data_IF_050124988452
#
_entry.id   IF_050124988452
#
_cell.length_a   1.000
_cell.length_b   1.000
_cell.length_c   1.000
_cell.angle_alpha   90.00
_cell.angle_beta   90.00
_cell.angle_gamma   90.00
#
_symmetry.space_group_name_H-M   'P 1'
#
loop_
_entity.id
_entity.type
_entity.pdbx_description
1 polymer ?
#
# COMPACT_ATOMS: atom_id res chain seq x y z
N UNK A 1 5.31 -20.48 -0.24
CA UNK A 1 6.07 -19.41 -0.05
C UNK A 1 5.49 -18.12 -0.32
N UNK A 2 5.20 -17.26 0.70
CA UNK A 2 4.90 -15.95 0.10
C UNK A 2 5.24 -15.24 -0.71
N UNK A 3 4.80 -14.30 -1.62
CA UNK A 3 5.22 -13.92 -2.78
C UNK A 3 6.36 -12.28 -2.53
N UNK A 4 6.10 -12.10 -1.12
CA UNK A 4 6.27 -10.57 -0.97
C UNK A 4 8.45 -10.87 -0.15
N UNK A 5 9.29 -11.02 -1.40
CA UNK A 5 10.31 -10.61 -1.10
C UNK A 5 10.53 -8.93 -1.12
N UNK A 6 11.52 -8.40 -0.49
CA UNK A 6 12.10 -7.53 0.00
C UNK A 6 12.35 -6.46 -1.43
N UNK A 7 12.58 -6.91 -2.44
CA UNK A 7 12.56 -6.32 -4.02
C UNK A 7 10.86 -5.43 -4.37
N UNK A 8 10.09 -7.04 -4.08
CA UNK A 8 8.47 -6.72 -4.34
C UNK A 8 8.38 -5.59 -3.54
N UNK A 9 8.70 -5.83 -2.25
CA UNK A 9 7.94 -4.42 -1.13
C UNK A 9 8.21 -3.24 -1.68
N UNK A 10 9.55 -3.49 -1.91
CA UNK A 10 10.18 -2.03 -2.57
C UNK A 10 9.22 -1.54 -4.04
N UNK A 11 9.29 -2.39 -4.76
CA UNK A 11 8.22 -1.96 -5.97
C UNK A 11 7.28 -1.68 -5.96
N UNK A 12 6.29 -2.44 -4.65
CA UNK A 12 4.71 -1.88 -4.32
C UNK A 12 4.64 -0.27 -3.69
N UNK A 13 6.10 0.02 -3.09
CA UNK A 13 6.36 0.69 -2.14
C UNK A 13 5.99 1.94 -3.55
N UNK A 14 6.98 2.05 -4.11
CA UNK A 14 7.24 2.99 -5.22
C UNK A 14 5.79 3.83 -6.50
N UNK A 15 5.55 2.40 -6.50
CA UNK A 15 3.99 2.48 -7.35
C UNK A 15 3.15 3.04 -6.39
N UNK A 16 2.71 2.87 -5.00
CA UNK A 16 2.04 3.28 -4.13
C UNK A 16 2.20 4.82 -4.06
N UNK A 17 3.67 5.15 -4.14
CA UNK A 17 3.92 6.71 -3.98
C UNK A 17 4.01 7.16 -5.24
N UNK A 18 3.79 7.16 -6.29
CA UNK A 18 3.18 7.27 -7.58
C UNK A 18 1.59 7.65 -7.20
N UNK A 19 0.85 6.55 -6.59
CA UNK A 19 -0.73 7.06 -6.33
C UNK A 19 -1.33 5.90 -7.08
N UNK A 20 -0.58 4.86 -7.68
CA UNK A 20 -1.08 3.72 -8.41
C UNK A 20 -1.82 2.81 -7.15
N UNK A 21 -2.75 1.95 -7.87
CA UNK A 21 -3.60 0.78 -7.11
C UNK A 21 -2.56 -0.54 -7.54
N UNK A 22 -2.09 -1.27 -6.33
CA UNK A 22 -0.85 -2.32 -6.86
C UNK A 22 -1.43 -3.96 -6.81
N UNK A 23 -1.42 -4.51 -7.39
CA UNK A 23 -1.63 -5.92 -7.25
C UNK A 23 -0.98 -6.85 -7.37
N UNK A 24 -0.76 -7.73 -6.45
CA UNK A 24 0.55 -8.76 -6.65
C UNK A 24 0.06 -10.47 -6.66
N UNK A 25 0.02 -11.12 -7.73
CA UNK A 25 -0.12 -12.43 -7.85
C UNK A 25 0.27 -13.56 -6.77
N UNK A 26 -0.65 -13.53 -5.98
CA UNK A 26 -0.37 -14.61 -4.85
C UNK A 26 0.62 -15.91 -4.91
N UNK A 27 0.65 -16.42 -6.06
CA UNK A 27 1.85 -17.31 -6.27
C UNK A 27 3.18 -17.13 -6.92
N UNK A 28 3.10 -16.38 -8.47
CA UNK A 28 4.12 -15.96 -8.75
C UNK A 28 5.32 -14.49 -8.40
N UNK A 29 4.23 -13.84 -7.68
CA UNK A 29 4.95 -12.30 -7.07
C UNK A 29 4.73 -11.35 -8.14
N UNK A 30 3.91 -11.64 -9.29
CA UNK A 30 3.91 -10.62 -10.32
C UNK A 30 3.13 -9.24 -9.92
N UNK A 31 3.70 -8.17 -10.47
CA UNK A 31 3.24 -6.70 -10.02
C UNK A 31 2.38 -6.39 -10.98
N UNK A 32 1.03 -6.25 -10.86
CA UNK A 32 0.67 -4.94 -11.66
C UNK A 32 -0.07 -3.68 -11.41
N UNK A 33 0.15 -2.78 -11.99
CA UNK A 33 -0.09 -1.60 -11.33
C UNK A 33 -1.10 -0.76 -12.02
N UNK A 34 -2.04 -0.12 -11.88
CA UNK A 34 -3.20 0.18 -12.46
C UNK A 34 -3.56 1.65 -11.76
N UNK A 35 -3.88 2.62 -12.60
CA UNK A 35 -4.12 3.72 -12.12
C UNK A 35 -5.35 3.87 -10.68
N UNK A 36 -5.31 5.18 -10.06
CA UNK A 36 -6.42 4.79 -9.33
C UNK A 36 -7.69 5.36 -10.18
N UNK A 37 -8.86 5.60 -9.35
CA UNK A 37 -10.10 5.70 -10.04
C UNK A 37 -10.52 6.58 -10.61
N UNK A 38 -9.75 7.73 -9.97
CA UNK A 38 -9.85 9.50 -10.07
C UNK A 38 -8.90 9.19 -11.43
N UNK A 39 -7.63 8.53 -11.88
CA UNK A 39 -7.02 8.92 -12.60
C UNK A 39 -7.71 8.27 -13.99
N UNK A 40 -7.98 7.37 -13.13
CA UNK A 40 -8.80 6.48 -14.95
C UNK A 40 -9.94 7.31 -15.01
N UNK A 41 -10.75 8.17 -14.57
CA UNK A 41 -11.74 8.92 -14.94
C UNK A 41 -11.18 9.96 -16.19
N UNK A 42 -10.06 10.67 -15.98
CA UNK A 42 -9.30 11.20 -16.78
C UNK A 42 -8.19 10.95 -17.73
N UNK A 43 -8.30 9.79 -17.57
CA UNK A 43 -7.46 8.61 -18.83
C UNK A 43 -8.11 8.01 -19.72
N UNK A 44 -7.70 7.91 -21.10
CA UNK A 44 -8.40 6.75 -21.48
C UNK A 44 -8.24 5.45 -21.36
N UNK A 45 -9.02 4.65 -20.91
CA UNK A 45 -9.11 3.35 -20.34
C UNK A 45 -8.28 2.43 -21.14
N UNK A 46 -8.65 2.35 -22.37
CA UNK A 46 -8.11 1.70 -23.43
C UNK A 46 -5.95 1.18 -23.26
N UNK A 47 -5.91 2.31 -22.31
CA UNK A 47 -4.14 2.44 -22.35
C UNK A 47 -4.03 1.01 -21.17
N UNK A 48 -4.89 0.50 -20.22
CA UNK A 48 -5.08 -0.07 -19.70
C UNK A 48 -5.44 -1.10 -19.19
N UNK A 49 -6.30 -1.47 -20.39
CA UNK A 49 -7.42 -2.92 -20.42
C UNK A 49 -6.80 -3.59 -20.36
N UNK A 50 -5.69 -3.96 -21.11
CA UNK A 50 -5.01 -5.44 -20.90
C UNK A 50 -4.84 -5.53 -19.39
N UNK A 51 -4.13 -4.93 -18.62
CA UNK A 51 -3.89 -5.20 -16.98
C UNK A 51 -5.26 -5.45 -16.56
N UNK A 52 -6.20 -4.50 -16.81
CA UNK A 52 -7.72 -4.46 -15.99
C UNK A 52 -8.04 -5.60 -16.71
N UNK A 53 -7.91 -6.13 -17.40
CA UNK A 53 -8.98 -7.92 -17.93
C UNK A 53 -7.75 -8.68 -16.92
N UNK A 54 -6.13 -8.35 -17.08
CA UNK A 54 -5.64 -9.32 -16.34
C UNK A 54 -6.31 -10.14 -14.92
N UNK A 55 -6.09 -9.31 -13.99
CA UNK A 55 -6.81 -8.32 -12.58
C UNK A 55 -8.16 -8.85 -12.69
N UNK A 56 -9.20 -8.43 -13.33
CA UNK A 56 -10.49 -8.33 -13.35
C UNK A 56 -10.93 -9.80 -13.38
N UNK A 57 -10.32 -10.64 -14.44
CA UNK A 57 -11.07 -12.02 -14.88
C UNK A 57 -10.35 -13.37 -13.60
N UNK A 58 -9.02 -12.63 -12.98
CA UNK A 58 -8.47 -13.66 -12.40
C UNK A 58 -8.32 -13.10 -10.85
N UNK A 59 -9.28 -12.37 -9.95
CA UNK A 59 -9.01 -11.16 -8.92
C UNK A 59 -8.61 -11.96 -7.65
N UNK A 60 -9.21 -13.42 -7.66
CA UNK A 60 -9.31 -14.05 -6.45
C UNK A 60 -7.36 -14.81 -6.43
N UNK A 61 -6.76 -14.55 -7.26
CA UNK A 61 -5.11 -14.79 -7.63
C UNK A 61 -4.05 -13.74 -7.35
N UNK A 62 -5.36 -12.62 -6.83
CA UNK A 62 -3.90 -11.27 -6.57
C UNK A 62 -4.25 -10.75 -5.22
N UNK A 63 -3.30 -10.32 -4.29
CA UNK A 63 -3.89 -9.55 -3.33
C UNK A 63 -3.12 -7.86 -3.84
N UNK A 64 -4.70 -7.36 -3.60
CA UNK A 64 -4.73 -6.35 -4.07
C UNK A 64 -3.76 -5.52 -2.32
N UNK A 65 -3.32 -4.41 -2.64
CA UNK A 65 -2.11 -3.56 -1.59
C UNK A 65 -2.75 -2.27 -1.99
N UNK A 66 -3.86 -1.30 -0.97
CA UNK A 66 -4.49 -0.07 -1.41
C UNK A 66 -2.91 0.86 -0.68
N UNK A 67 -3.19 2.10 -0.72
CA UNK A 67 -2.21 3.28 -0.63
C UNK A 67 -3.02 2.99 1.26
N UNK A 68 -1.95 3.28 1.86
CA UNK A 68 -2.46 3.61 3.40
C UNK A 68 -3.34 4.88 3.32
N UNK A 69 -4.06 5.21 3.91
CA UNK A 69 -4.78 6.23 4.51
C UNK A 69 -3.85 7.70 5.66
N UNK A 70 -4.06 8.49 5.41
CA UNK A 70 -3.37 9.39 6.64
C UNK A 70 -4.31 8.82 8.13
N UNK A 71 -4.89 8.04 7.92
CA UNK A 71 -5.84 7.65 9.63
C UNK A 71 -4.98 6.39 9.70
N UNK A 72 -4.97 5.69 8.57
CA UNK A 72 -3.97 4.25 8.54
C UNK A 72 -2.13 4.35 9.35
N UNK A 73 -1.67 5.27 8.53
CA UNK A 73 -0.57 5.72 8.84
C UNK A 73 -0.98 6.02 10.38
N UNK A 74 -1.32 7.17 10.75
CA UNK A 74 -1.51 7.57 12.14
C UNK A 74 -1.79 6.56 13.13
N UNK A 75 -2.58 5.68 12.88
CA UNK A 75 -3.24 4.49 14.08
C UNK A 75 -1.69 3.64 14.07
N UNK A 76 -0.89 3.11 12.81
CA UNK A 76 0.03 2.47 12.93
C UNK A 76 1.68 2.84 13.89
N UNK A 77 1.52 4.62 13.12
CA UNK A 77 2.78 5.05 14.51
C UNK A 77 2.16 5.35 15.62
N UNK A 78 0.86 5.41 16.32
CA UNK A 78 0.13 5.53 17.27
C UNK A 78 0.47 3.75 17.98
N UNK A 79 0.24 2.91 17.64
CA UNK A 79 0.28 1.67 18.11
C UNK A 79 1.84 1.46 18.36
N UNK A 80 2.56 1.37 17.44
CA UNK A 80 3.87 1.56 17.54
C UNK A 80 4.21 2.77 19.14
N UNK A 81 3.99 3.58 19.09
CA UNK A 81 4.47 4.56 20.57
C UNK A 81 4.19 3.93 21.48
N UNK A 82 2.60 3.40 21.63
CA UNK A 82 1.99 2.70 22.65
C UNK A 82 2.68 1.53 23.28
N UNK A 83 3.85 0.72 22.05
CA UNK A 83 4.16 -0.76 22.54
C UNK A 83 5.62 -0.11 23.09
N UNK A 84 5.98 1.07 22.88
CA UNK A 84 7.50 1.39 23.46
C UNK A 84 7.58 2.02 24.69
N UNK A 85 7.64 0.23 25.45
CA UNK A 85 7.21 0.27 26.97
C UNK A 85 8.45 0.32 27.58
N UNK A 86 9.49 0.17 27.15
CA UNK A 86 10.86 -0.14 27.34
C UNK A 86 11.39 1.17 27.91
N UNK A 87 11.19 2.41 27.31
CA UNK A 87 12.13 3.82 27.37
C UNK A 87 10.29 4.80 27.20
N UNK A 88 10.40 5.21 28.81
CA UNK A 88 9.34 5.96 28.58
C UNK A 88 9.42 7.56 27.79
N UNK A 89 10.35 7.64 27.89
CA UNK A 89 10.55 9.38 27.17
C UNK A 89 10.68 9.37 26.39
N UNK A 90 10.98 8.56 25.27
CA UNK A 90 11.00 8.25 23.82
C UNK A 90 9.16 7.96 23.71
N UNK A 91 8.52 7.25 24.20
CA UNK A 91 6.84 7.00 24.13
C UNK A 91 6.46 8.17 24.20
N UNK A 92 6.65 9.04 25.27
CA UNK A 92 5.96 10.40 25.60
C UNK A 92 6.30 11.17 24.52
N UNK A 93 7.74 11.73 23.71
CA UNK A 93 7.58 12.16 22.42
C UNK A 93 7.38 12.00 21.52
N UNK A 94 6.89 10.48 21.23
CA UNK A 94 6.06 10.36 20.39
C UNK A 94 5.23 10.40 20.14
N UNK A 95 3.63 10.17 21.30
CA UNK A 95 2.36 10.33 20.99
C UNK A 95 2.69 12.12 21.46
N UNK A 96 3.58 13.09 21.93
CA UNK A 96 3.14 14.81 22.11
C UNK A 96 3.38 14.90 20.57
N UNK A 97 4.14 14.30 19.84
CA UNK A 97 4.27 14.78 18.15
C UNK A 97 3.37 14.00 17.65
N UNK A 98 2.64 12.98 17.42
CA UNK A 98 1.51 12.47 17.00
C UNK A 98 0.32 13.41 17.37
N UNK A 99 -0.22 13.86 18.50
CA UNK A 99 -1.20 14.41 18.89
C UNK A 99 -0.86 16.16 18.47
N UNK A 100 0.18 16.30 18.00
CA UNK A 100 0.17 18.25 17.51
C UNK A 100 -0.03 18.63 16.39
N UNK A 101 -1.09 17.86 15.99
CA UNK A 101 -1.69 18.36 14.36
C UNK A 101 -2.60 19.16 14.23
#
# INVERSE_FOLDING_TARGET
>A
MTPFTPAIISEVADQLDCGFRVFVHKKTGNIVSLPNEIDMMDADPELWQEEIDMVENNLSDYFEIEKWTSGDAFRVMLEFAEQCVAYKPLKIRLLDALEQR
#
